data_IF_814024066885
#
_entry.id   IF_814024066885
#
_cell.length_a   1.000
_cell.length_b   1.000
_cell.length_c   1.000
_cell.angle_alpha   90.00
_cell.angle_beta   90.00
_cell.angle_gamma   90.00
#
_symmetry.space_group_name_H-M   'P 1'
#
loop_
_entity.id
_entity.type
_entity.pdbx_description
1 polymer ?
#
# COMPACT_ATOMS: atom_id res chain seq x y z
N UNK A 1 -7.93 -10.81 -5.21
CA UNK A 1 -7.82 -9.30 -5.58
C UNK A 1 -6.65 -9.12 -5.15
N UNK A 2 -5.34 -8.64 -5.19
CA UNK A 2 -3.83 -8.87 -5.24
C UNK A 2 -3.68 -7.44 -4.09
N UNK A 3 -3.32 -7.77 -2.71
CA UNK A 3 -3.23 -6.51 -2.15
C UNK A 3 -2.14 -6.89 -0.66
N UNK A 4 -1.45 -6.15 -0.60
CA UNK A 4 -0.62 -6.02 0.10
C UNK A 4 -0.57 -5.74 2.14
N UNK A 5 -0.81 -7.02 2.81
CA UNK A 5 -1.29 -6.32 3.82
C UNK A 5 -0.10 -6.44 4.94
N UNK A 6 0.26 -5.10 5.41
CA UNK A 6 1.27 -5.52 6.83
C UNK A 6 0.48 -5.32 8.00
N UNK A 7 0.38 -6.11 8.39
CA UNK A 7 -0.69 -6.14 9.54
C UNK A 7 -0.62 -7.51 10.44
N UNK A 8 -0.86 -7.18 11.63
CA UNK A 8 -0.93 -8.50 12.43
C UNK A 8 0.80 -9.29 13.24
N UNK A 9 1.75 -8.51 12.73
CA UNK A 9 2.89 -8.53 13.11
C UNK A 9 3.92 -6.99 12.58
N UNK A 10 4.20 -6.43 13.76
CA UNK A 10 5.33 -5.02 13.58
C UNK A 10 6.41 -5.84 12.20
N UNK A 11 5.91 -4.87 10.89
CA UNK A 11 7.05 -5.43 9.84
C UNK A 11 7.87 -4.04 10.34
N UNK A 12 9.67 -4.19 10.73
CA UNK A 12 10.43 -3.64 10.45
C UNK A 12 11.57 -3.47 9.18
N UNK A 13 11.54 -2.52 8.75
CA UNK A 13 13.08 -2.81 7.76
C UNK A 13 12.45 -3.40 6.58
N UNK A 14 11.22 -2.79 5.63
CA UNK A 14 11.19 -3.65 5.13
C UNK A 14 10.84 -2.55 3.26
N UNK A 15 11.27 -3.03 2.46
CA UNK A 15 11.12 -2.82 1.12
C UNK A 15 10.27 -3.76 0.20
N UNK A 16 9.04 -2.73 -1.20
CA UNK A 16 8.59 -3.12 -1.80
C UNK A 16 8.74 -2.40 -3.00
N UNK A 17 9.43 -2.96 -4.03
CA UNK A 17 9.74 -2.28 -5.17
C UNK A 17 8.73 -3.52 -6.54
N UNK A 18 8.01 -2.86 -7.73
CA UNK A 18 8.23 -3.13 -9.04
C UNK A 18 6.88 -3.54 -8.61
N UNK A 19 5.86 -2.96 -7.78
CA UNK A 19 4.62 -3.90 -7.82
C UNK A 19 3.69 -3.56 -8.13
N UNK A 20 2.56 -4.12 -8.81
CA UNK A 20 1.85 -4.13 -10.06
C UNK A 20 0.52 -4.89 -9.29
N UNK A 21 -0.16 -3.97 -8.92
CA UNK A 21 -1.67 -4.35 -8.10
C UNK A 21 -2.88 -3.90 -8.98
N UNK A 22 -3.91 -4.52 -9.66
CA UNK A 22 -4.49 -4.14 -10.56
C UNK A 22 -6.11 -4.77 -10.16
N UNK A 23 -6.94 -4.31 -9.61
CA UNK A 23 -8.66 -3.80 -9.69
C UNK A 23 -8.81 -3.48 -10.12
N UNK A 24 -10.53 -3.70 -10.10
CA UNK A 24 -11.50 -2.69 -11.10
C UNK A 24 -11.91 -1.49 -10.34
N UNK A 25 -11.85 -0.11 -10.61
CA UNK A 25 -12.12 0.55 -10.04
C UNK A 25 -13.61 0.84 -9.18
N UNK A 26 -14.53 -0.42 -9.08
CA UNK A 26 -15.47 -0.74 -8.82
C UNK A 26 -15.61 -1.23 -7.52
N UNK A 27 -14.50 -1.68 -7.16
CA UNK A 27 -14.39 -3.08 -6.44
C UNK A 27 -14.14 -2.54 -5.04
N UNK A 28 -14.58 -1.96 -4.22
CA UNK A 28 -14.48 -1.79 -3.00
C UNK A 28 -14.16 -2.48 -1.53
N UNK A 29 -13.29 -2.32 -0.92
CA UNK A 29 -12.01 -2.59 0.16
C UNK A 29 -11.02 -3.34 -0.80
N UNK A 30 -10.36 -2.49 -1.58
CA UNK A 30 -9.44 -3.13 -2.68
C UNK A 30 -8.21 -2.32 -2.26
N UNK A 31 -7.69 -1.96 -1.22
CA UNK A 31 -6.56 -1.11 -0.80
C UNK A 31 -5.34 -1.74 -1.37
N UNK A 32 -4.45 -1.08 -2.04
CA UNK A 32 -3.13 -1.64 -2.74
C UNK A 32 -2.46 -1.99 -1.26
N UNK A 33 -1.55 -1.16 -0.79
CA UNK A 33 -0.60 -1.62 0.63
C UNK A 33 -1.95 -0.90 2.05
N UNK A 34 -2.22 -2.01 2.86
CA UNK A 34 -2.73 -1.99 4.44
C UNK A 34 -2.14 -1.79 5.38
N UNK A 35 -1.18 -0.70 6.15
CA UNK A 35 0.39 -0.46 6.67
C UNK A 35 -0.30 -0.19 8.22
N UNK A 36 -0.16 -1.09 9.06
CA UNK A 36 -0.54 -1.04 10.71
C UNK A 36 0.57 -1.26 10.76
N UNK A 37 0.84 -1.03 12.58
CA UNK A 37 2.16 -1.35 13.38
C UNK A 37 3.63 -1.17 12.78
N UNK A 38 3.88 -0.82 12.02
CA UNK A 38 4.71 -0.88 11.04
C UNK A 38 5.85 0.23 11.30
N UNK A 39 7.52 -0.63 11.01
CA UNK A 39 8.34 0.58 10.74
C UNK A 39 9.34 0.45 9.55
N UNK A 40 10.17 1.80 9.03
CA UNK A 40 10.99 2.05 8.19
C UNK A 40 10.74 0.59 6.91
N UNK A 41 9.52 1.39 6.42
CA UNK A 41 8.53 0.73 5.22
C UNK A 41 9.06 1.68 4.35
N UNK A 42 9.52 0.92 3.16
CA UNK A 42 10.03 1.91 1.86
C UNK A 42 9.36 0.94 0.51
N UNK A 43 8.15 1.60 -0.38
CA UNK A 43 7.72 1.37 -1.13
C UNK A 43 7.92 2.79 -2.63
N UNK A 44 8.46 1.40 -3.45
CA UNK A 44 9.02 2.63 -4.55
C UNK A 44 8.88 1.73 -5.88
N UNK A 45 8.49 2.62 -6.92
CA UNK A 45 8.48 2.64 -8.07
C UNK A 45 7.54 1.57 -8.65
N UNK A 46 6.14 1.68 -7.91
CA UNK A 46 5.15 0.55 -7.84
C UNK A 46 3.94 1.18 -8.79
N UNK A 47 3.28 0.57 -9.43
CA UNK A 47 1.84 0.91 -9.90
C UNK A 47 0.81 0.41 -9.26
N UNK A 48 -0.41 0.83 -8.66
CA UNK A 48 -1.33 0.14 -7.86
C UNK A 48 -2.65 0.80 -8.68
N UNK A 49 -3.49 -0.04 -8.89
CA UNK A 49 -4.85 -0.07 -9.94
C UNK A 49 -5.72 -0.27 -8.32
N UNK A 50 -6.09 0.26 -7.33
CA UNK A 50 -7.24 0.08 -6.78
C UNK A 50 -8.49 0.60 -6.84
N UNK A 51 -9.50 0.11 -6.35
CA UNK A 51 -10.85 0.56 -6.25
C UNK A 51 -10.89 1.62 -5.27
N UNK A 52 -10.00 1.41 -3.78
CA UNK A 52 -10.61 1.85 -2.61
C UNK A 52 -8.77 2.54 -2.45
N UNK A 53 -8.32 2.86 -1.55
CA UNK A 53 -6.93 3.24 -1.21
C UNK A 53 -5.66 2.78 -1.60
N UNK A 54 -4.55 3.46 -2.20
CA UNK A 54 -3.43 2.91 -2.60
C UNK A 54 -2.71 2.30 -1.67
N UNK A 55 -2.43 3.05 -0.56
CA UNK A 55 -1.88 3.02 0.37
C UNK A 55 -2.30 3.52 1.59
N UNK A 56 -3.03 2.65 2.87
CA UNK A 56 -3.91 2.97 3.79
C UNK A 56 -2.89 3.11 5.16
N UNK A 57 -2.55 4.30 5.50
CA UNK A 57 -1.39 3.85 6.54
C UNK A 57 -1.90 3.89 7.74
N UNK A 58 -2.36 2.90 8.66
CA UNK A 58 -3.14 2.80 9.65
C UNK A 58 -2.07 3.06 10.83
N UNK A 59 -2.81 3.25 12.24
CA UNK A 59 -1.58 3.63 13.36
C UNK A 59 -0.80 2.79 14.23
N UNK A 60 0.09 3.55 14.60
CA UNK A 60 1.33 2.77 15.14
C UNK A 60 2.00 2.46 13.56
N UNK A 61 2.10 3.19 12.89
CA UNK A 61 3.00 2.92 11.75
C UNK A 61 4.18 4.07 11.85
N UNK A 62 5.51 3.89 11.69
CA UNK A 62 6.35 5.24 11.62
C UNK A 62 7.69 5.25 10.52
N UNK A 63 7.95 6.08 9.89
CA UNK A 63 8.80 5.76 9.15
C UNK A 63 8.50 5.26 7.73
N UNK A 64 7.24 5.53 7.35
CA UNK A 64 6.38 4.85 5.65
C UNK A 64 7.06 5.77 4.53
N UNK A 65 7.69 5.13 3.37
CA UNK A 65 8.29 6.16 2.85
C UNK A 65 7.48 5.25 0.89
N UNK A 66 6.94 6.28 0.71
CA UNK A 66 6.44 6.20 -0.74
C UNK A 66 6.71 6.75 -1.94
N UNK A 67 7.37 6.13 -2.54
CA UNK A 67 8.41 6.92 -3.82
C UNK A 67 8.52 6.36 -5.09
N UNK A 68 7.85 7.34 -6.22
CA UNK A 68 7.83 6.52 -7.42
C UNK A 68 6.59 6.06 -7.95
N UNK A 69 5.76 6.04 -6.82
CA UNK A 69 4.11 4.91 -6.60
C UNK A 69 3.55 6.04 -7.60
N UNK A 70 2.67 5.33 -8.69
CA UNK A 70 1.10 5.48 -9.35
C UNK A 70 0.10 5.39 -8.72
N UNK A 71 -0.64 5.55 -8.59
CA UNK A 71 -1.73 5.16 -7.99
C UNK A 71 -2.89 5.70 -8.57
N UNK A 72 -4.18 5.17 -8.67
CA UNK A 72 -5.49 5.63 -9.13
C UNK A 72 -6.24 4.31 -9.96
N UNK A 73 -7.21 4.09 -9.99
CA UNK A 73 -8.24 5.04 -10.18
C UNK A 73 -9.15 5.48 -8.65
N UNK A 74 -8.67 4.73 -7.59
CA UNK A 74 -9.19 4.65 -6.47
C UNK A 74 -9.11 5.91 -5.37
N UNK A 75 -9.20 5.93 -4.12
CA UNK A 75 -9.24 6.70 -2.99
C UNK A 75 -7.94 7.89 -2.76
N UNK A 76 -6.67 7.12 -3.68
CA UNK A 76 -5.48 7.72 -3.40
C UNK A 76 -4.90 7.51 -2.04
N UNK A 77 -3.63 7.75 -1.43
CA UNK A 77 -3.04 7.78 -1.12
C UNK A 77 -3.30 8.78 0.44
#
# INVERSE_FOLDING_TARGET
>A
MDKVLLGGNAQLDATFSYIAINSPVTSPNTDGFDIAHSSNILIEDSYIKSGDDCIALNGGSFFVNATGVTCGPGHGI
#
